data_IF_774096946371
#
_entry.id   IF_774096946371
#
_cell.length_a   1.000
_cell.length_b   1.000
_cell.length_c   1.000
_cell.angle_alpha   90.00
_cell.angle_beta   90.00
_cell.angle_gamma   90.00
#
_symmetry.space_group_name_H-M   'P 1'
#
loop_
_entity.id
_entity.type
_entity.pdbx_description
1 polymer ?
#
# COMPACT_ATOMS: atom_id res chain seq x y z
N UNK A 1 -17.22 21.61 -1.46
CA UNK A 1 -15.48 22.31 -1.84
C UNK A 1 -14.92 21.84 -0.82
N UNK A 2 -15.08 21.98 0.57
CA UNK A 2 -14.05 21.81 1.48
C UNK A 2 -13.67 20.55 1.89
N UNK A 3 -14.34 19.73 1.53
CA UNK A 3 -14.06 17.89 1.90
C UNK A 3 -13.01 17.43 1.32
N UNK A 4 -12.96 17.72 0.24
CA UNK A 4 -11.71 17.20 -0.98
C UNK A 4 -10.66 17.63 -1.07
N UNK A 5 -10.73 19.16 -0.37
CA UNK A 5 -9.06 19.99 0.30
C UNK A 5 -8.55 19.03 0.95
N UNK A 6 -9.37 19.07 2.41
CA UNK A 6 -8.88 18.28 3.47
C UNK A 6 -8.43 16.66 3.11
N UNK A 7 -9.09 15.94 2.13
CA UNK A 7 -8.92 14.82 1.95
C UNK A 7 -7.71 14.60 0.94
N UNK A 8 -7.23 15.36 0.35
CA UNK A 8 -5.79 15.94 -0.65
C UNK A 8 -4.65 16.19 0.18
N UNK A 9 -5.13 17.52 1.36
CA UNK A 9 -3.72 17.47 2.23
C UNK A 9 -3.47 16.22 3.32
N UNK A 10 -4.30 15.29 3.64
CA UNK A 10 -4.14 14.07 4.59
C UNK A 10 -3.09 13.24 3.69
N UNK A 11 -3.24 13.36 2.45
CA UNK A 11 -2.71 12.72 1.84
C UNK A 11 -1.47 12.61 1.87
N UNK A 12 -1.05 14.13 1.31
CA UNK A 12 -0.04 14.52 0.77
C UNK A 12 0.85 14.54 2.35
N UNK A 13 0.51 15.01 3.65
CA UNK A 13 1.00 14.76 4.73
C UNK A 13 1.58 13.59 5.12
N UNK A 14 0.38 12.34 5.11
CA UNK A 14 0.77 11.44 4.94
C UNK A 14 1.79 10.39 3.89
N UNK A 15 1.86 10.99 2.87
CA UNK A 15 2.97 10.91 1.85
C UNK A 15 4.34 11.43 2.25
N UNK A 16 4.41 12.83 2.46
CA UNK A 16 5.91 14.07 2.99
C UNK A 16 6.13 12.50 4.32
N UNK A 17 5.71 12.21 5.32
CA UNK A 17 5.69 11.58 6.28
C UNK A 17 5.91 9.70 6.21
N UNK A 18 6.02 9.50 4.89
CA UNK A 18 6.48 8.21 4.62
C UNK A 18 8.02 8.54 4.69
N UNK A 19 8.77 9.37 4.28
CA UNK A 19 10.06 9.40 3.96
C UNK A 19 10.79 9.81 4.91
N UNK A 20 10.15 9.94 5.99
CA UNK A 20 11.47 10.33 7.89
C UNK A 20 11.25 9.36 8.51
N UNK A 21 12.67 8.83 8.76
CA UNK A 21 12.74 8.00 9.99
C UNK A 21 12.80 6.61 10.03
N UNK A 22 12.98 5.52 9.21
CA UNK A 22 14.00 4.73 9.56
C UNK A 22 14.92 3.78 8.16
N UNK A 23 16.19 3.56 8.69
CA UNK A 23 16.91 3.08 7.64
C UNK A 23 16.53 1.23 7.64
N UNK A 24 15.84 1.23 6.88
CA UNK A 24 15.06 -0.02 6.56
C UNK A 24 16.05 -0.43 5.76
N UNK A 25 16.74 -2.16 5.84
CA UNK A 25 17.44 -2.60 5.06
C UNK A 25 16.74 -3.80 3.90
N UNK A 26 16.45 -3.36 2.73
CA UNK A 26 15.62 -4.42 1.44
C UNK A 26 16.24 -5.84 2.57
N UNK A 27 15.19 -6.74 2.48
CA UNK A 27 15.23 -8.25 2.62
C UNK A 27 14.75 -9.05 1.83
N UNK A 28 15.18 -10.31 1.29
CA UNK A 28 13.99 -11.10 0.64
C UNK A 28 12.81 -11.78 1.53
N UNK A 29 11.70 -11.15 0.46
CA UNK A 29 10.70 -11.45 1.10
C UNK A 29 9.75 -11.66 0.28
N UNK A 30 8.39 -12.34 0.50
CA UNK A 30 7.38 -13.04 -0.09
C UNK A 30 6.01 -11.96 0.22
N UNK A 31 6.04 -11.12 -0.99
CA UNK A 31 5.01 -9.76 -0.72
C UNK A 31 3.73 -10.63 -0.29
N UNK A 32 3.12 -11.38 -1.15
CA UNK A 32 1.83 -12.04 -0.92
C UNK A 32 1.72 -12.70 0.89
N UNK A 33 2.54 -13.06 1.24
CA UNK A 33 2.74 -13.33 2.58
C UNK A 33 2.63 -12.25 3.37
N UNK A 34 2.94 -11.27 3.34
CA UNK A 34 3.07 -9.92 3.94
C UNK A 34 1.84 -9.26 3.70
N UNK A 35 1.03 -9.25 2.69
CA UNK A 35 -0.36 -9.02 2.25
C UNK A 35 -1.57 -10.28 3.64
N UNK A 36 -0.91 -11.55 2.90
CA UNK A 36 -1.82 -12.18 3.56
C UNK A 36 -1.94 -11.87 5.49
N UNK A 37 -0.87 -11.69 6.20
CA UNK A 37 -0.77 -11.32 7.59
C UNK A 37 -1.42 -9.99 7.55
N UNK A 38 -1.27 -8.64 6.87
CA UNK A 38 -2.11 -7.71 6.62
C UNK A 38 -3.36 -7.82 6.73
N UNK A 39 -3.93 -7.97 5.73
CA UNK A 39 -5.48 -8.33 5.51
C UNK A 39 -5.87 -8.95 7.04
N UNK A 40 -5.30 -10.12 7.70
CA UNK A 40 -5.98 -10.72 8.76
C UNK A 40 -5.91 -9.91 9.64
N UNK A 41 -4.91 -8.97 10.05
CA UNK A 41 -4.49 -7.90 11.26
C UNK A 41 -6.10 -7.09 10.79
N UNK A 42 -6.36 -6.57 9.43
CA UNK A 42 -6.72 -5.68 9.02
C UNK A 42 -8.93 -6.12 9.32
N UNK A 43 -8.83 -7.36 8.57
CA UNK A 43 -9.90 -7.75 9.21
C UNK A 43 -10.68 -7.57 10.75
N UNK A 44 -9.60 -8.07 11.67
CA UNK A 44 -9.21 -8.10 13.22
C UNK A 44 -9.68 -6.88 13.70
N UNK A 45 -9.54 -5.50 13.10
CA UNK A 45 -9.08 -4.32 13.57
C UNK A 45 -10.58 -3.25 12.82
N UNK A 46 -11.26 -3.80 11.75
CA UNK A 46 -12.39 -3.11 11.19
C UNK A 46 -13.54 -4.26 11.68
N UNK A 47 -14.51 -2.92 11.25
CA UNK A 47 -15.91 -3.14 11.60
C UNK A 47 -16.61 -4.20 10.59
N UNK A 48 -17.43 -5.10 10.75
CA UNK A 48 -18.41 -6.15 10.52
C UNK A 48 -18.70 -5.59 8.85
N UNK A 49 -18.91 -3.95 8.74
CA UNK A 49 -19.35 -3.32 7.70
C UNK A 49 -18.17 -2.80 6.44
N UNK A 50 -17.39 -2.99 6.92
CA UNK A 50 -16.16 -3.53 5.87
C UNK A 50 -15.92 -4.55 5.68
N UNK A 51 -15.93 -5.01 4.43
CA UNK A 51 -15.60 -6.33 3.67
C UNK A 51 -14.11 -5.83 3.13
N UNK A 52 -13.30 -7.20 3.53
CA UNK A 52 -12.12 -7.28 3.39
C UNK A 52 -12.37 -8.16 1.87
N UNK A 53 -11.90 -8.43 0.61
CA UNK A 53 -11.27 -9.08 -0.32
C UNK A 53 -10.34 -9.07 -1.13
N UNK A 54 -9.40 -9.83 -1.24
CA UNK A 54 -7.83 -10.44 -1.36
C UNK A 54 -7.69 -11.35 -2.64
N UNK A 55 -7.19 -10.86 -3.81
CA UNK A 55 -6.50 -11.46 -5.07
C UNK A 55 -5.26 -11.55 -5.12
N UNK A 56 -4.07 -12.64 -4.69
CA UNK A 56 -2.74 -12.64 -4.87
C UNK A 56 -2.86 -13.81 -5.89
N UNK A 57 -1.57 -13.48 -6.91
CA UNK A 57 -1.25 -13.76 -8.10
C UNK A 57 0.25 -14.53 -7.65
N UNK A 58 -0.09 -15.83 -7.46
CA UNK A 58 0.88 -17.36 -7.29
C UNK A 58 2.14 -17.02 -7.90
N UNK A 59 2.48 -16.29 -8.83
CA UNK A 59 3.27 -15.85 -9.36
C UNK A 59 4.69 -15.27 -9.27
N UNK A 60 3.93 -13.89 -7.99
CA UNK A 60 4.70 -13.59 -7.47
C UNK A 60 5.62 -14.08 -6.90
N UNK A 61 6.99 -14.13 -7.36
CA UNK A 61 7.87 -14.57 -6.48
C UNK A 61 9.11 -13.83 -5.28
N UNK A 62 9.35 -14.74 -4.43
CA UNK A 62 10.06 -13.77 -3.41
C UNK A 62 10.76 -12.65 -4.08
N UNK A 63 11.03 -11.78 -3.42
CA UNK A 63 12.14 -10.45 -4.02
C UNK A 63 12.32 -9.40 -3.28
N UNK A 64 13.35 -8.54 -3.22
CA UNK A 64 14.34 -7.97 -2.00
C UNK A 64 12.58 -6.73 -2.25
N UNK A 65 12.02 -6.52 -0.71
CA UNK A 65 12.24 -5.82 -0.08
C UNK A 65 11.80 -4.50 0.40
N UNK A 66 11.43 -3.53 1.65
CA UNK A 66 11.74 -3.03 2.50
C UNK A 66 10.22 -3.20 3.23
N UNK A 67 10.44 -4.17 3.77
CA UNK A 67 8.95 -5.03 4.32
C UNK A 67 8.02 -3.91 5.54
N UNK A 68 8.59 -2.95 6.29
CA UNK A 68 8.23 -2.04 7.11
C UNK A 68 7.41 -1.13 6.12
N UNK A 69 8.58 -0.29 4.97
CA UNK A 69 8.22 0.35 4.33
C UNK A 69 6.62 0.04 3.67
N UNK A 70 6.50 -1.44 3.13
CA UNK A 70 5.43 -1.99 1.95
C UNK A 70 4.11 -2.15 2.97
N UNK A 71 4.51 -2.41 4.31
CA UNK A 71 3.16 -2.25 5.43
C UNK A 71 2.33 -1.16 5.71
N UNK A 72 3.40 -0.39 5.85
CA UNK A 72 3.17 1.29 6.07
C UNK A 72 2.50 1.78 5.00
N UNK A 73 2.66 1.53 3.60
CA UNK A 73 1.95 1.90 2.32
C UNK A 73 0.68 1.36 2.07
N UNK A 74 0.94 -0.03 2.23
CA UNK A 74 -0.43 -0.43 2.41
C UNK A 74 -1.79 0.11 3.48
N UNK A 75 -1.11 -0.04 4.71
CA UNK A 75 -2.09 0.71 5.95
C UNK A 75 -2.56 1.74 5.39
N UNK A 76 -1.59 3.12 4.61
CA UNK A 76 -2.15 4.14 4.26
C UNK A 76 -2.82 4.28 3.56
N UNK A 77 -2.44 3.19 2.44
CA UNK A 77 -3.79 3.08 0.84
C UNK A 77 -5.22 2.69 1.55
N UNK A 78 -5.24 1.52 2.92
CA UNK A 78 -6.40 0.79 3.29
C UNK A 78 -7.16 1.70 3.97
N UNK A 79 -6.36 2.85 4.65
CA UNK A 79 -6.99 3.65 5.47
C UNK A 79 -7.77 4.66 4.96
N UNK A 80 -7.21 5.42 3.92
CA UNK A 80 -7.70 6.06 2.65
C UNK A 80 -8.88 5.83 2.00
N UNK A 81 -8.68 4.30 1.56
CA UNK A 81 -10.02 3.70 1.24
C UNK A 81 -11.27 3.77 1.94
N UNK A 82 -10.72 2.84 3.27
CA UNK A 82 -12.51 3.05 4.37
C UNK A 82 -13.00 4.81 4.36
N UNK A 83 -11.71 5.54 4.58
CA UNK A 83 -12.03 7.07 4.95
C UNK A 83 -12.91 7.67 3.68
N UNK A 84 -12.72 7.11 2.55
CA UNK A 84 -13.30 7.96 1.68
C UNK A 84 -14.92 7.22 1.11
N UNK A 85 -15.09 5.38 1.90
CA UNK A 85 -16.31 4.96 1.83
C UNK A 85 -16.70 5.64 2.97
N UNK A 86 -16.78 6.39 3.93
CA UNK A 86 -17.29 6.44 5.21
C UNK A 86 -17.56 5.42 6.44
N UNK A 87 -16.61 4.47 6.02
CA UNK A 87 -16.76 3.42 7.09
C UNK A 87 -17.19 2.37 6.74
N UNK A 88 -18.19 1.92 5.33
CA UNK A 88 -19.09 1.02 5.07
C UNK A 88 -17.71 0.81 3.59
N UNK A 89 -18.59 -0.71 3.26
CA UNK A 89 -18.22 -1.23 1.79
C UNK A 89 -17.10 -2.24 1.62
N UNK A 90 -16.53 -2.26 0.64
CA UNK A 90 -15.05 -3.16 0.07
C UNK A 90 -13.98 -2.64 -0.21
N UNK A 91 -12.91 -3.34 0.70
CA UNK A 91 -11.74 -2.98 -0.01
C UNK A 91 -11.35 -3.98 -0.29
N UNK A 92 -10.89 -3.91 -1.82
CA UNK A 92 -10.28 -4.97 -2.52
C UNK A 92 -8.47 -4.76 -2.51
N UNK A 93 -8.09 -5.67 -2.23
CA UNK A 93 -6.43 -5.71 -3.06
C UNK A 93 -5.70 -6.61 -3.32
N UNK A 94 -5.21 -6.49 -4.56
CA UNK A 94 -4.71 -7.30 -5.56
C UNK A 94 -3.59 -6.78 -5.98
N UNK A 95 -2.52 -8.59 -6.04
CA UNK A 95 -1.18 -8.45 -6.95
C UNK A 95 -1.22 -9.47 -8.11
N UNK A 96 -0.45 -8.65 -8.93
CA UNK A 96 -0.23 -9.11 -10.07
C UNK A 96 1.07 -8.44 -10.93
N UNK A 97 1.72 -9.24 -11.54
CA UNK A 97 3.12 -9.48 -12.24
C UNK A 97 2.42 -8.43 -13.65
N UNK A 98 3.00 -7.39 -13.77
CA UNK A 98 2.93 -6.38 -14.86
C UNK A 98 4.31 -6.16 -15.28
N UNK A 99 4.17 -6.31 -17.10
CA UNK A 99 5.60 -5.73 -17.75
C UNK A 99 5.27 -4.11 -17.75
N UNK A 100 6.14 -3.26 -16.92
CA UNK A 100 6.08 -1.61 -17.88
C UNK A 100 6.83 -2.24 -19.20
N UNK A 101 6.38 -1.83 -20.20
CA UNK A 101 6.99 -1.67 -21.20
C UNK A 101 7.67 -0.08 -21.06
N UNK A 102 8.72 0.24 -21.12
CA UNK A 102 9.78 1.19 -20.80
C UNK A 102 8.87 2.25 -21.32
N UNK A 103 8.15 3.27 -21.60
CA UNK A 103 7.80 4.50 -21.93
C UNK A 103 8.44 5.49 -20.99
N UNK A 104 9.66 6.22 -21.44
CA UNK A 104 10.26 7.51 -21.42
C UNK A 104 10.73 8.18 -19.67
N UNK A 105 9.92 7.62 -18.64
CA UNK A 105 9.36 8.54 -17.66
C UNK A 105 10.36 8.05 -16.71
N UNK A 106 11.18 7.13 -16.62
CA UNK A 106 12.12 6.68 -15.58
C UNK A 106 13.61 6.23 -15.93
N UNK A 107 13.75 7.48 -16.58
CA UNK A 107 15.48 7.68 -16.74
C UNK A 107 15.93 7.41 -14.90
N UNK A 108 17.01 6.99 -14.29
CA UNK A 108 17.39 7.09 -12.96
C UNK A 108 18.08 7.84 -12.95
N UNK A 109 18.02 9.68 -12.63
CA UNK A 109 18.80 10.35 -12.49
C UNK A 109 19.69 10.10 -11.59
N UNK A 110 20.84 9.64 -11.97
CA UNK A 110 21.81 9.54 -10.76
C UNK A 110 22.52 11.01 -10.63
N UNK A 111 22.20 10.77 -9.21
CA UNK A 111 22.87 12.17 -8.55
C UNK A 111 24.07 11.86 -8.51
N UNK A 112 24.94 12.77 -8.99
CA UNK A 112 26.56 12.59 -9.15
C UNK A 112 27.12 13.55 -8.10
#
# INVERSE_FOLDING_TARGET
MEKSLNQTSGLVKKFINYDLEEIEQPKQADLNKLIKELVKRFKEKYSEEIEFKFTLDPGVPSMLLYSKRMVKLIKLLTQNSIEAMQNRGTVSILTTIVEMQADDILAPQMFY
#
